data_IF_272881636314
#
_entry.id   IF_272881636314
#
_cell.length_a   1.000
_cell.length_b   1.000
_cell.length_c   1.000
_cell.angle_alpha   90.00
_cell.angle_beta   90.00
_cell.angle_gamma   90.00
#
_symmetry.space_group_name_H-M   'P 1'
#
loop_
_entity.id
_entity.type
_entity.pdbx_description
1 polymer ?
#
# COMPACT_ATOMS: atom_id res chain seq x y z
N UNK A 1 -59.87 23.12 2.82
CA UNK A 1 -59.74 21.90 3.11
C UNK A 1 -58.75 22.03 3.68
N UNK A 2 -58.73 21.48 4.84
CA UNK A 2 -57.31 21.71 6.33
C UNK A 2 -57.22 20.19 5.78
N UNK A 3 -56.04 20.01 6.18
CA UNK A 3 -54.79 18.41 5.82
C UNK A 3 -55.35 17.84 7.58
N UNK A 4 -55.50 16.78 7.79
CA UNK A 4 -55.47 16.17 9.11
C UNK A 4 -53.97 16.20 10.00
N UNK A 5 -54.22 16.00 11.15
CA UNK A 5 -53.20 16.32 12.45
C UNK A 5 -52.55 15.40 12.05
N UNK A 6 -50.84 15.14 12.29
CA UNK A 6 -50.03 14.12 12.78
C UNK A 6 -50.51 13.54 14.08
N UNK A 7 -49.84 12.13 13.81
CA UNK A 7 -49.88 11.21 15.17
C UNK A 7 -48.71 11.43 15.93
N UNK A 8 -48.55 11.85 16.98
CA UNK A 8 -47.79 11.47 18.21
C UNK A 8 -46.89 10.58 18.05
N UNK A 9 -45.58 10.30 18.69
CA UNK A 9 -44.68 9.08 18.81
C UNK A 9 -44.46 8.32 20.01
N UNK A 10 -45.12 6.85 19.07
CA UNK A 10 -45.48 6.00 20.29
C UNK A 10 -44.00 5.41 21.05
N UNK A 11 -44.24 5.43 22.13
CA UNK A 11 -43.24 5.06 23.19
C UNK A 11 -42.41 3.77 22.94
N UNK A 12 -40.91 3.89 23.44
CA UNK A 12 -39.98 2.45 23.47
C UNK A 12 -40.31 1.60 24.17
N UNK A 13 -40.15 0.50 23.88
CA UNK A 13 -40.31 -1.04 24.11
C UNK A 13 -38.97 -1.76 24.30
N UNK A 14 -38.58 -1.64 25.48
CA UNK A 14 -36.97 -2.24 25.87
C UNK A 14 -37.49 -3.89 26.05
N UNK A 15 -36.73 -4.15 24.74
CA UNK A 15 -36.42 -5.50 24.64
C UNK A 15 -35.06 -5.93 25.61
N UNK A 16 -35.06 -6.33 26.47
CA UNK A 16 -34.20 -7.13 27.39
C UNK A 16 -34.19 -8.51 27.29
N UNK A 17 -32.32 -8.55 26.92
CA UNK A 17 -32.39 -9.56 26.42
C UNK A 17 -31.69 -10.25 28.00
N UNK A 18 -32.85 -11.58 28.49
CA UNK A 18 -32.58 -12.23 29.81
C UNK A 18 -31.25 -13.45 29.23
N UNK A 19 -29.84 -13.32 30.09
CA UNK A 19 -29.14 -14.16 30.34
C UNK A 19 -30.15 -15.52 31.12
N UNK A 20 -29.09 -16.86 30.85
CA UNK A 20 -29.95 -17.94 31.94
C UNK A 20 -28.24 -18.20 32.72
N UNK A 21 -28.32 -18.03 33.57
CA UNK A 21 -27.35 -18.76 34.85
C UNK A 21 -27.56 -20.24 34.68
N UNK A 22 -26.46 -20.56 35.15
CA UNK A 22 -25.73 -21.41 35.62
C UNK A 22 -27.01 -22.95 35.98
N UNK A 23 -26.41 -24.19 35.35
CA UNK A 23 -26.30 -25.61 35.94
C UNK A 23 -25.70 -26.53 35.89
N UNK A 24 -25.07 -26.99 36.82
CA UNK A 24 -23.70 -27.66 37.59
C UNK A 24 -24.14 -29.05 37.09
N UNK A 25 -24.00 -29.65 36.24
CA UNK A 25 -23.74 -31.52 36.50
C UNK A 25 -22.14 -32.03 35.32
N UNK A 26 -21.50 -32.64 35.41
CA UNK A 26 -21.26 -33.67 36.54
C UNK A 26 -19.37 -34.53 35.87
N UNK A 27 -18.56 -33.86 36.65
CA UNK A 27 -17.14 -34.83 36.08
C UNK A 27 -17.42 -36.25 36.56
N UNK A 28 -17.05 -37.01 35.04
CA UNK A 28 -16.02 -38.77 35.24
C UNK A 28 -14.96 -38.13 34.73
N UNK A 29 -13.63 -39.41 35.69
CA UNK A 29 -12.32 -39.46 35.08
C UNK A 29 -12.39 -41.05 35.01
N UNK A 30 -11.52 -41.15 34.09
CA UNK A 30 -10.39 -42.29 33.49
C UNK A 30 -9.96 -42.63 31.98
N UNK A 31 -8.89 -42.22 32.01
CA UNK A 31 -7.80 -43.45 32.75
C UNK A 31 -6.43 -43.28 32.31
N UNK A 32 -5.66 -43.44 33.70
CA UNK A 32 -4.08 -43.68 33.76
C UNK A 32 -3.24 -43.86 32.17
N UNK A 33 -2.00 -43.12 32.49
CA UNK A 33 -0.87 -44.29 32.89
C UNK A 33 0.35 -43.67 33.45
N UNK A 34 0.38 -44.49 34.36
CA UNK A 34 1.70 -44.36 35.97
C UNK A 34 2.80 -43.76 35.67
N UNK A 35 3.19 -42.94 36.81
CA UNK A 35 4.46 -42.49 37.05
C UNK A 35 5.20 -43.75 37.28
N UNK A 36 6.43 -43.89 37.05
CA UNK A 36 7.47 -44.33 38.47
C UNK A 36 9.25 -43.51 38.30
N UNK A 37 9.00 -43.11 39.30
CA UNK A 37 10.30 -41.92 39.89
C UNK A 37 11.26 -43.22 40.26
N UNK A 38 12.60 -42.57 39.94
CA UNK A 38 13.56 -43.28 40.49
C UNK A 38 14.89 -43.14 39.64
N UNK A 39 15.57 -41.96 39.85
CA UNK A 39 17.08 -41.82 40.12
C UNK A 39 18.21 -43.05 40.61
N UNK A 40 18.70 -43.13 40.49
CA UNK A 40 20.32 -43.51 41.65
C UNK A 40 21.25 -43.05 41.37
N UNK A 41 21.77 -42.22 42.22
CA UNK A 41 22.90 -41.34 42.67
C UNK A 41 23.84 -42.10 41.89
N UNK A 42 25.60 -41.75 41.65
CA UNK A 42 26.89 -42.15 41.24
C UNK A 42 27.38 -42.97 42.07
N UNK A 43 27.89 -43.90 42.23
CA UNK A 43 29.40 -44.15 42.56
C UNK A 43 30.76 -43.45 41.96
N UNK A 44 31.09 -42.68 43.33
CA UNK A 44 33.00 -42.32 42.58
C UNK A 44 33.81 -43.67 42.48
N UNK A 45 34.65 -43.50 41.54
CA UNK A 45 35.67 -44.59 41.67
C UNK A 45 36.69 -44.29 41.15
N UNK A 46 37.96 -43.54 40.62
CA UNK A 46 39.36 -43.80 40.24
C UNK A 46 39.68 -44.66 39.58
N UNK A 47 40.29 -44.44 37.91
CA UNK A 47 41.53 -44.97 37.63
C UNK A 47 41.70 -44.80 36.38
N UNK A 48 43.04 -43.83 36.39
CA UNK A 48 43.63 -43.41 35.54
C UNK A 48 44.50 -44.79 34.05
N UNK A 49 43.96 -45.00 33.35
CA UNK A 49 44.11 -45.70 32.08
C UNK A 49 44.45 -45.33 30.76
N UNK A 50 45.90 -45.04 30.33
CA UNK A 50 46.01 -44.61 28.83
C UNK A 50 45.87 -45.95 28.24
N UNK A 51 44.85 -46.26 27.14
CA UNK A 51 45.26 -47.38 26.26
C UNK A 51 44.45 -46.63 24.83
N UNK A 52 45.47 -46.67 24.00
CA UNK A 52 45.92 -46.85 22.75
C UNK A 52 44.81 -47.96 21.86
N UNK A 53 43.99 -47.19 21.62
CA UNK A 53 43.41 -48.12 20.10
C UNK A 53 42.42 -47.35 19.49
N UNK A 54 42.64 -47.54 18.11
CA UNK A 54 42.37 -47.08 17.21
C UNK A 54 40.46 -46.95 17.08
N UNK A 55 40.09 -46.00 17.25
CA UNK A 55 38.94 -46.13 16.36
C UNK A 55 38.61 -45.09 15.28
N UNK A 56 38.47 -46.03 14.02
CA UNK A 56 38.62 -45.21 12.56
C UNK A 56 36.86 -44.85 12.65
N UNK A 57 36.82 -43.68 12.82
CA UNK A 57 35.23 -43.07 11.84
C UNK A 57 35.35 -41.97 11.95
N UNK A 58 35.91 -41.35 10.81
CA UNK A 58 36.38 -39.83 11.19
C UNK A 58 35.01 -39.16 10.84
N UNK A 59 34.23 -38.32 11.98
CA UNK A 59 33.20 -37.69 11.88
C UNK A 59 33.90 -35.92 10.78
N UNK A 60 33.90 -36.55 9.45
CA UNK A 60 34.08 -35.90 8.42
C UNK A 60 32.83 -34.18 9.08
N UNK A 61 33.08 -33.05 9.66
CA UNK A 61 32.06 -31.96 10.26
C UNK A 61 32.66 -31.45 8.41
N UNK A 62 31.01 -31.39 7.72
CA UNK A 62 31.49 -30.83 5.90
C UNK A 62 31.13 -29.65 6.89
N UNK A 63 32.55 -28.98 6.76
CA UNK A 63 32.45 -27.39 6.75
C UNK A 63 31.95 -27.33 5.00
N UNK A 64 30.53 -26.68 4.98
CA UNK A 64 30.21 -26.24 3.36
C UNK A 64 31.02 -25.21 3.35
N UNK A 65 31.94 -25.07 2.42
CA UNK A 65 32.46 -23.78 2.11
C UNK A 65 31.81 -23.23 0.87
N UNK A 66 31.12 -22.01 1.02
CA UNK A 66 30.86 -21.34 0.50
C UNK A 66 31.31 -21.06 -0.77
N UNK A 67 30.49 -21.19 -2.11
CA UNK A 67 31.32 -21.38 -3.42
C UNK A 67 31.66 -20.01 -4.04
N UNK A 68 32.71 -19.88 -3.82
CA UNK A 68 33.95 -18.71 -4.29
C UNK A 68 33.53 -18.59 -6.35
N UNK A 69 32.64 -17.91 -6.23
CA UNK A 69 32.52 -17.75 -8.00
C UNK A 69 31.14 -17.82 -8.75
N UNK A 70 30.98 -16.71 -9.08
CA UNK A 70 30.04 -16.47 -10.21
C UNK A 70 28.69 -17.54 -10.47
N UNK A 71 27.76 -17.50 -9.83
CA UNK A 71 26.62 -18.23 -10.20
C UNK A 71 25.25 -17.55 -9.65
N UNK A 72 25.35 -15.96 -9.92
CA UNK A 72 23.85 -15.49 -10.22
C UNK A 72 22.82 -15.93 -10.93
N UNK A 73 21.86 -16.25 -10.78
CA UNK A 73 20.91 -16.86 -11.75
C UNK A 73 20.46 -18.29 -12.13
N UNK A 74 20.77 -19.14 -10.60
CA UNK A 74 19.90 -20.31 -10.86
C UNK A 74 18.32 -19.76 -11.17
N UNK A 75 17.91 -20.52 -12.23
CA UNK A 75 16.73 -19.91 -12.80
C UNK A 75 15.38 -19.85 -11.90
N UNK A 76 15.19 -18.96 -11.23
CA UNK A 76 13.93 -18.30 -10.19
C UNK A 76 13.04 -17.97 -11.23
N UNK A 77 12.36 -18.73 -12.17
CA UNK A 77 11.22 -18.20 -13.25
C UNK A 77 10.03 -18.22 -12.68
N UNK A 78 10.13 -16.77 -11.49
CA UNK A 78 9.09 -15.84 -10.79
C UNK A 78 8.23 -15.42 -11.98
N UNK A 79 7.12 -15.69 -11.80
CA UNK A 79 6.35 -15.17 -13.58
C UNK A 79 5.25 -14.51 -12.55
N UNK A 80 4.41 -13.33 -13.38
CA UNK A 80 4.18 -12.15 -12.38
C UNK A 80 2.69 -11.76 -13.40
N UNK A 81 1.13 -11.91 -13.17
CA UNK A 81 0.52 -11.47 -13.80
C UNK A 81 0.70 -10.39 -14.00
N UNK A 82 0.74 -9.91 -15.43
CA UNK A 82 0.57 -8.44 -15.41
C UNK A 82 -0.67 -7.82 -15.67
N UNK A 83 -1.33 -6.68 -15.22
CA UNK A 83 -2.41 -6.33 -15.78
C UNK A 83 -2.77 -5.73 -16.44
N UNK A 84 -1.40 -4.84 -17.13
CA UNK A 84 -1.75 -4.20 -18.55
C UNK A 84 -1.98 -5.24 -19.91
N UNK A 85 -0.96 -6.47 -19.79
CA UNK A 85 -1.19 -7.62 -20.92
C UNK A 85 -2.11 -8.12 -20.56
N UNK A 86 -2.52 -8.63 -19.17
CA UNK A 86 -3.44 -10.04 -18.72
C UNK A 86 -3.30 -10.74 -18.97
N UNK A 87 -1.28 -11.36 -19.55
CA UNK A 87 -0.61 -11.92 -19.40
C UNK A 87 0.12 -12.55 -18.12
N UNK A 88 0.09 -14.14 -17.31
CA UNK A 88 1.49 -14.23 -16.60
C UNK A 88 3.25 -13.73 -17.35
N UNK A 89 3.50 -13.26 -16.74
CA UNK A 89 5.04 -13.05 -17.58
C UNK A 89 6.21 -12.79 -16.79
N UNK A 90 7.37 -13.95 -17.50
CA UNK A 90 8.75 -13.49 -16.46
C UNK A 90 8.75 -11.99 -16.11
N UNK A 91 8.87 -12.44 -14.79
CA UNK A 91 9.91 -11.31 -13.80
C UNK A 91 10.97 -10.76 -14.21
N UNK A 92 11.60 -9.68 -14.94
CA UNK A 92 12.85 -9.56 -15.09
C UNK A 92 13.16 -8.21 -14.84
N UNK A 93 14.14 -7.84 -13.75
CA UNK A 93 13.95 -6.37 -13.23
C UNK A 93 14.58 -5.18 -14.08
N UNK A 94 14.48 -4.12 -14.11
CA UNK A 94 14.98 -3.64 -15.00
C UNK A 94 16.69 -3.16 -14.81
N UNK A 95 17.04 -3.41 -13.91
CA UNK A 95 18.56 -3.27 -13.43
C UNK A 95 18.65 -4.28 -12.11
N UNK A 96 19.19 -5.68 -12.71
CA UNK A 96 19.39 -6.43 -11.97
C UNK A 96 21.00 -6.36 -11.28
N UNK A 97 20.91 -6.24 -10.02
CA UNK A 97 20.38 -7.38 -9.38
C UNK A 97 19.04 -6.30 -8.82
N UNK A 98 19.31 -5.26 -9.06
CA UNK A 98 17.99 -4.01 -7.75
C UNK A 98 16.62 -4.29 -8.59
N UNK A 99 15.56 -4.54 -7.62
CA UNK A 99 13.85 -4.63 -7.64
C UNK A 99 13.91 -3.52 -6.78
N UNK A 100 12.72 -1.93 -7.98
CA UNK A 100 12.01 -1.28 -7.20
C UNK A 100 10.63 -1.54 -6.93
N UNK A 101 10.51 -1.15 -6.21
CA UNK A 101 8.92 -2.21 -5.81
C UNK A 101 8.35 -0.55 -5.02
N UNK A 102 7.03 -0.33 -5.62
CA UNK A 102 6.09 0.85 -4.90
C UNK A 102 5.11 0.23 -4.72
N UNK A 103 4.31 0.19 -3.79
CA UNK A 103 3.37 -0.21 -3.41
C UNK A 103 2.25 0.88 -3.10
N UNK A 104 1.13 1.16 -2.87
CA UNK A 104 -0.04 2.25 -2.61
C UNK A 104 -0.38 1.49 -0.98
N UNK A 105 -0.03 2.52 -0.37
CA UNK A 105 -0.37 2.32 1.71
C UNK A 105 -1.80 2.99 1.74
N UNK A 106 -1.65 3.04 3.06
CA UNK A 106 -3.29 3.10 4.15
C UNK A 106 -3.56 4.35 3.52
N UNK A 107 -5.48 5.16 3.76
CA UNK A 107 -5.25 6.37 4.18
C UNK A 107 -5.62 6.47 4.80
N UNK A 108 -5.15 7.06 6.06
CA UNK A 108 -5.02 7.42 7.30
C UNK A 108 -6.00 7.94 7.98
N UNK A 109 -7.36 7.65 8.00
CA UNK A 109 -8.46 8.64 8.49
C UNK A 109 -9.24 7.63 9.49
N UNK A 110 -8.92 6.40 9.43
CA UNK A 110 -9.29 4.99 10.16
C UNK A 110 -8.50 4.30 10.42
N UNK A 111 -9.02 3.09 11.16
CA UNK A 111 -8.33 2.14 11.11
C UNK A 111 -8.06 1.03 9.93
N UNK A 112 -6.89 0.93 9.72
CA UNK A 112 -6.70 -0.64 8.38
C UNK A 112 -7.52 -1.86 8.76
N UNK A 113 -8.41 -2.08 8.08
CA UNK A 113 -9.27 -3.44 8.02
C UNK A 113 -8.46 -4.53 7.62
N UNK A 114 -9.19 -5.93 7.76
CA UNK A 114 -8.42 -7.11 7.15
C UNK A 114 -8.13 -6.91 5.65
N UNK A 115 -8.85 -6.61 4.95
CA UNK A 115 -9.07 -5.92 3.43
C UNK A 115 -7.52 -5.54 2.72
N UNK A 116 -7.22 -3.93 3.93
CA UNK A 116 -6.26 -3.68 3.51
C UNK A 116 -5.25 -4.62 3.91
N UNK A 117 -4.58 -5.27 5.49
CA UNK A 117 -3.62 -6.17 5.74
C UNK A 117 -3.70 -7.24 4.58
N UNK A 118 -4.77 -7.91 4.09
CA UNK A 118 -4.74 -8.91 3.09
C UNK A 118 -3.49 -7.88 2.06
N UNK A 119 -3.74 -7.31 1.31
CA UNK A 119 -2.86 -6.20 0.63
C UNK A 119 -1.34 -6.19 0.97
N UNK A 120 -1.06 -5.99 2.00
CA UNK A 120 0.19 -5.45 2.47
C UNK A 120 0.48 -7.19 2.71
N UNK A 121 -0.11 -7.94 3.28
CA UNK A 121 0.82 -9.11 3.16
C UNK A 121 1.48 -9.68 2.05
N UNK A 122 0.20 -9.69 0.94
CA UNK A 122 0.99 -9.99 -0.53
C UNK A 122 2.16 -9.42 -0.74
N UNK A 123 2.39 -7.97 -0.33
CA UNK A 123 3.26 -6.86 -0.90
C UNK A 123 4.62 -8.14 0.08
N UNK A 124 4.39 -8.23 0.76
CA UNK A 124 5.65 -8.74 2.04
C UNK A 124 6.32 -9.81 1.42
N UNK A 125 5.07 -11.16 1.18
CA UNK A 125 5.39 -12.43 0.84
C UNK A 125 6.53 -12.22 -0.83
N UNK A 126 6.04 -11.05 -1.38
CA UNK A 126 6.41 -10.91 -2.76
C UNK A 126 7.66 -10.21 -2.54
N UNK A 127 7.76 -9.00 -1.68
CA UNK A 127 9.53 -8.79 -1.43
C UNK A 127 10.40 -9.85 -0.65
N UNK A 128 9.83 -10.57 0.07
CA UNK A 128 10.61 -11.62 0.94
C UNK A 128 11.03 -12.58 -0.40
N UNK A 129 10.41 -13.37 -1.12
CA UNK A 129 10.28 -13.88 -2.29
C UNK A 129 11.70 -13.53 -3.43
N UNK A 130 11.45 -12.36 -3.59
CA UNK A 130 12.32 -11.72 -4.74
C UNK A 130 13.43 -11.60 -3.53
N UNK A 131 13.78 -11.53 -2.52
CA UNK A 131 14.99 -11.14 -1.69
C UNK A 131 15.89 -12.37 -1.53
N UNK A 132 14.93 -13.28 -1.12
CA UNK A 132 15.18 -14.97 -1.14
C UNK A 132 15.69 -15.51 -2.25
N UNK A 133 14.92 -15.30 -3.53
CA UNK A 133 16.12 -14.87 -5.01
C UNK A 133 17.08 -14.50 -5.34
N UNK A 134 17.52 -13.70 -4.26
CA UNK A 134 19.21 -13.43 -4.22
C UNK A 134 18.66 -11.51 -5.12
N UNK A 135 17.81 -10.95 -5.39
CA UNK A 135 17.52 -9.61 -5.56
C UNK A 135 17.65 -8.54 -4.10
N UNK A 136 18.15 -7.36 -4.77
CA UNK A 136 18.38 -6.06 -3.70
C UNK A 136 17.27 -5.77 -4.31
N UNK A 137 15.98 -5.39 -3.36
CA UNK A 137 14.51 -4.62 -3.11
C UNK A 137 14.84 -3.33 -2.33
N UNK A 138 14.39 -2.87 -3.61
CA UNK A 138 14.10 -0.96 -2.66
C UNK A 138 12.63 -1.52 -2.97
N UNK A 139 11.94 -1.71 -1.55
CA UNK A 139 10.54 -1.00 -1.36
C UNK A 139 9.88 0.20 -0.61
N UNK A 140 9.06 0.76 -1.27
CA UNK A 140 8.53 2.13 -1.35
C UNK A 140 6.84 2.16 -0.92
N UNK A 141 6.50 2.49 0.32
CA UNK A 141 4.71 2.35 0.20
C UNK A 141 4.33 3.74 0.83
N UNK A 142 3.62 4.80 0.10
CA UNK A 142 3.17 5.81 0.52
C UNK A 142 2.24 5.75 1.67
N UNK A 143 1.85 6.64 2.79
CA UNK A 143 0.79 7.42 3.22
C UNK A 143 0.13 8.47 2.84
N UNK A 144 -1.48 8.30 2.31
CA UNK A 144 -2.09 9.20 1.74
C UNK A 144 -2.64 9.68 3.38
N UNK A 145 -2.29 10.91 3.79
CA UNK A 145 -2.54 11.77 5.14
C UNK A 145 -3.28 12.90 4.63
N UNK A 146 -4.34 13.01 3.10
CA UNK A 146 -4.74 14.27 2.40
C UNK A 146 -5.82 13.15 1.77
N UNK A 147 -7.05 13.34 1.86
CA UNK A 147 -7.94 13.38 0.43
C UNK A 147 -9.29 13.98 1.11
N UNK A 148 -9.76 13.59 0.47
CA UNK A 148 -11.70 14.37 0.77
C UNK A 148 -12.34 13.93 2.19
N UNK A 149 -12.14 11.97 2.19
CA UNK A 149 -12.50 11.46 3.41
C UNK A 149 -11.61 11.92 4.46
N UNK A 150 -10.57 12.02 4.45
CA UNK A 150 -9.32 12.66 5.57
C UNK A 150 -9.84 13.72 6.44
N UNK A 151 -9.76 14.95 4.97
CA UNK A 151 -9.95 16.20 5.41
C UNK A 151 -12.08 16.66 6.22
N UNK A 152 -12.49 15.47 5.69
CA UNK A 152 -14.05 15.63 6.44
C UNK A 152 -14.24 14.61 7.45
N UNK A 153 -13.26 14.12 7.96
CA UNK A 153 -13.17 13.26 9.49
C UNK A 153 -12.30 14.08 9.97
N UNK A 154 -11.33 15.04 9.22
CA UNK A 154 -10.24 16.29 10.78
C UNK A 154 -11.47 17.46 10.99
N UNK A 155 -12.18 17.50 10.25
CA UNK A 155 -13.02 18.65 10.15
C UNK A 155 -13.89 18.31 11.34
N UNK A 156 -14.42 17.12 10.97
CA UNK A 156 -15.57 16.63 12.11
C UNK A 156 -15.26 16.38 13.27
N UNK A 157 -14.13 16.50 13.74
CA UNK A 157 -13.26 16.02 14.86
C UNK A 157 -12.99 17.41 15.42
N UNK A 158 -13.05 18.56 14.77
CA UNK A 158 -12.53 19.78 15.13
C UNK A 158 -10.92 19.77 14.90
N UNK A 159 -10.21 18.91 14.52
CA UNK A 159 -9.11 18.78 14.78
C UNK A 159 -8.03 19.33 13.44
N UNK A 160 -6.61 19.56 12.90
CA UNK A 160 -6.06 19.93 11.84
C UNK A 160 -6.02 18.69 11.55
N UNK A 161 -5.34 18.54 10.09
CA UNK A 161 -5.14 17.58 9.22
C UNK A 161 -4.40 16.57 9.97
N UNK A 162 -3.62 16.57 10.39
CA UNK A 162 -1.40 16.17 11.77
C UNK A 162 -2.28 15.16 12.09
N UNK A 163 -2.94 16.55 12.85
CA UNK A 163 -3.44 15.85 14.36
C UNK A 163 -4.26 14.97 14.34
N UNK A 164 -5.45 14.90 13.55
CA UNK A 164 -6.41 13.95 13.28
C UNK A 164 -5.74 12.26 12.78
N UNK A 165 -4.74 12.36 11.77
CA UNK A 165 -4.13 11.56 10.83
C UNK A 165 -2.93 10.31 12.08
N UNK A 166 -2.53 11.08 12.48
CA UNK A 166 -1.19 10.82 13.75
C UNK A 166 -1.79 9.30 14.03
N UNK A 167 -2.69 9.29 14.93
CA UNK A 167 -2.76 7.74 15.76
C UNK A 167 -3.39 7.05 14.36
N UNK A 168 -3.84 7.02 13.50
CA UNK A 168 -4.05 6.08 12.86
C UNK A 168 -2.56 5.87 11.98
N UNK A 169 -2.21 6.51 11.79
CA UNK A 169 -1.02 6.11 11.22
C UNK A 169 -0.12 5.03 12.46
N UNK A 170 -0.31 5.72 13.49
CA UNK A 170 0.65 4.59 14.37
C UNK A 170 -0.17 3.36 14.96
N UNK A 171 -1.29 3.33 14.81
CA UNK A 171 -2.13 1.86 14.63
C UNK A 171 -1.52 1.09 13.62
N UNK A 172 -1.76 1.87 12.74
CA UNK A 172 -1.31 0.93 11.12
C UNK A 172 0.42 0.33 11.52
N UNK A 173 0.92 1.02 11.91
CA UNK A 173 2.89 0.63 11.89
C UNK A 173 2.50 -0.41 13.19
N UNK A 174 1.64 -0.22 14.41
CA UNK A 174 1.79 -1.10 15.57
C UNK A 174 0.51 -2.56 14.71
N UNK A 175 -0.56 -2.70 14.35
CA UNK A 175 -0.69 -3.67 13.69
C UNK A 175 0.24 -4.44 12.54
N UNK A 176 0.74 -3.64 11.44
CA UNK A 176 1.64 -4.62 10.73
C UNK A 176 2.79 -5.09 11.28
N UNK A 177 3.51 -4.21 12.33
CA UNK A 177 4.36 -5.08 13.39
C UNK A 177 3.90 -6.28 14.03
N UNK A 178 2.31 -6.08 14.49
CA UNK A 178 1.91 -7.57 15.14
C UNK A 178 1.88 -8.48 13.98
N UNK A 179 1.51 -8.17 12.72
CA UNK A 179 1.41 -9.25 11.47
C UNK A 179 2.82 -9.67 10.91
N UNK A 180 3.46 -9.12 11.68
CA UNK A 180 5.17 -8.69 11.04
C UNK A 180 5.40 -8.91 9.91
N UNK A 181 4.67 -8.06 9.11
CA UNK A 181 5.10 -7.80 7.86
C UNK A 181 6.11 -6.70 7.68
N UNK A 182 7.19 -7.13 6.69
CA UNK A 182 8.54 -6.17 6.79
C UNK A 182 8.66 -4.51 6.20
N UNK A 183 9.06 -4.04 7.29
CA UNK A 183 8.75 -2.67 6.99
C UNK A 183 9.53 -2.17 5.52
N UNK A 184 8.37 -1.43 4.56
CA UNK A 184 9.01 -0.69 3.53
C UNK A 184 10.05 0.31 4.17
N UNK A 185 11.06 0.46 3.04
CA UNK A 185 12.58 1.30 3.20
C UNK A 185 12.32 2.95 3.16
N UNK A 186 11.54 3.58 2.47
CA UNK A 186 10.70 4.53 3.03
C UNK A 186 8.73 4.89 2.67
N UNK A 187 8.28 5.31 3.68
CA UNK A 187 6.98 5.73 3.51
C UNK A 187 6.66 7.14 3.35
N UNK A 188 6.93 7.46 2.35
CA UNK A 188 6.69 9.22 2.07
C UNK A 188 5.28 9.60 2.18
N UNK A 189 4.75 10.59 2.73
CA UNK A 189 3.69 11.05 3.44
C UNK A 189 2.61 12.24 2.00
N UNK A 190 1.82 11.78 1.94
CA UNK A 190 0.87 12.83 0.44
C UNK A 190 1.33 13.98 1.15
N UNK A 191 0.87 14.84 2.25
CA UNK A 191 1.40 15.69 2.93
C UNK A 191 2.70 16.43 2.57
N UNK A 192 3.92 15.71 2.63
CA UNK A 192 5.69 16.11 2.41
C UNK A 192 5.53 16.25 1.10
N UNK A 193 4.95 15.55 -0.02
CA UNK A 193 5.41 15.29 -1.27
C UNK A 193 4.93 16.57 -2.11
N UNK A 194 3.79 17.76 -1.49
CA UNK A 194 3.22 18.71 -2.04
C UNK A 194 4.17 19.03 -3.53
N UNK A 195 5.20 19.52 -2.81
CA UNK A 195 6.05 20.19 -3.86
C UNK A 195 6.70 19.46 -5.02
N UNK A 196 6.49 18.33 -4.99
CA UNK A 196 6.69 17.16 -5.87
C UNK A 196 5.70 16.76 -6.86
N UNK A 197 4.54 17.21 -6.39
CA UNK A 197 3.15 16.98 -6.75
C UNK A 197 2.85 18.42 -7.94
N UNK A 198 3.24 19.84 -7.41
CA UNK A 198 3.04 20.88 -7.87
C UNK A 198 3.93 21.03 -8.67
N UNK A 199 4.96 20.56 -8.97
CA UNK A 199 6.16 20.27 -10.29
C UNK A 199 5.61 19.22 -11.29
N UNK A 200 4.87 18.39 -10.49
CA UNK A 200 3.97 17.68 -11.65
C UNK A 200 2.98 18.08 -12.42
N UNK A 201 2.52 18.87 -11.74
CA UNK A 201 1.28 19.30 -12.73
C UNK A 201 1.32 20.62 -13.30
N UNK A 202 3.02 21.09 -13.18
CA UNK A 202 2.93 22.16 -13.92
C UNK A 202 3.55 22.06 -15.13
N UNK A 203 4.41 20.94 -15.21
CA UNK A 203 4.69 20.04 -16.39
C UNK A 203 3.92 19.59 -17.31
N UNK A 204 2.60 18.77 -16.48
CA UNK A 204 1.42 18.34 -16.98
C UNK A 204 0.53 19.73 -17.74
N UNK A 205 0.49 20.58 -17.21
CA UNK A 205 0.09 22.01 -17.87
C UNK A 205 1.17 22.22 -18.92
N UNK A 206 2.19 22.52 -19.08
CA UNK A 206 3.20 22.78 -19.81
C UNK A 206 3.05 21.90 -21.44
N UNK A 207 3.06 20.73 -20.97
CA UNK A 207 2.76 19.78 -22.10
C UNK A 207 0.92 19.88 -23.14
N UNK A 208 0.62 20.74 -22.17
CA UNK A 208 -1.06 20.67 -22.77
C UNK A 208 -1.90 19.57 -22.56
N UNK A 209 -1.33 18.35 -21.65
CA UNK A 209 -2.75 17.50 -21.20
C UNK A 209 -3.04 17.44 -19.80
N UNK A 210 -2.75 18.89 -19.03
CA UNK A 210 -3.53 19.08 -17.96
C UNK A 210 -4.16 20.50 -18.76
N UNK A 211 -5.22 20.87 -17.99
CA UNK A 211 -5.61 22.53 -18.11
C UNK A 211 -6.46 22.93 -16.78
N UNK A 212 -6.60 24.47 -16.45
CA UNK A 212 -7.00 24.95 -15.58
C UNK A 212 -8.12 25.10 -16.31
N UNK A 213 -9.58 25.06 -15.06
CA UNK A 213 -10.87 24.87 -15.31
C UNK A 213 -11.20 26.40 -14.54
N UNK A 214 -12.23 26.85 -14.74
CA UNK A 214 -12.90 28.47 -13.98
C UNK A 214 -13.34 27.97 -12.82
N UNK A 215 -13.47 26.68 -12.30
CA UNK A 215 -13.49 26.37 -10.47
C UNK A 215 -12.15 26.42 -10.08
N UNK A 216 -11.15 26.76 -11.05
CA UNK A 216 -9.88 27.71 -10.16
C UNK A 216 -8.97 26.26 -10.32
N UNK A 217 -9.47 24.83 -10.28
CA UNK A 217 -9.20 23.56 -10.20
C UNK A 217 -8.21 23.07 -11.43
N UNK A 218 -7.17 22.35 -11.39
CA UNK A 218 -6.78 22.00 -12.73
C UNK A 218 -7.13 19.79 -12.78
N UNK A 219 -7.39 19.76 -14.39
CA UNK A 219 -7.84 18.57 -14.46
C UNK A 219 -6.82 18.11 -15.49
N UNK A 220 -6.92 16.84 -15.34
CA UNK A 220 -6.24 15.90 -16.41
C UNK A 220 -7.10 15.64 -17.47
N UNK A 221 -6.78 15.98 -18.93
CA UNK A 221 -7.44 15.69 -20.05
C UNK A 221 -7.32 14.62 -20.47
N UNK A 222 -8.38 13.32 -20.64
CA UNK A 222 -7.92 12.54 -20.87
C UNK A 222 -8.21 12.26 -22.21
N UNK A 223 -9.08 13.07 -23.33
CA UNK A 223 -8.90 13.45 -24.08
C UNK A 223 -7.44 13.20 -24.90
N UNK A 224 -6.66 14.47 -24.52
CA UNK A 224 -5.43 14.53 -24.55
C UNK A 224 -4.15 13.72 -24.51
N UNK A 225 -4.33 12.41 -23.60
CA UNK A 225 -3.72 11.06 -23.53
C UNK A 225 -4.20 10.28 -24.18
N UNK A 226 -3.97 9.78 -25.78
CA UNK A 226 -4.82 8.67 -26.49
C UNK A 226 -4.57 7.10 -25.89
N UNK A 227 -3.44 6.80 -25.23
CA UNK A 227 -3.50 5.95 -24.42
C UNK A 227 -3.54 5.27 -22.68
N UNK A 228 -4.72 6.42 -22.71
CA UNK A 228 -5.81 6.00 -21.45
C UNK A 228 -6.64 4.92 -21.43
N UNK A 229 -7.31 4.39 -20.51
CA UNK A 229 -7.45 2.86 -20.13
C UNK A 229 -6.47 1.86 -20.52
N UNK A 230 -5.59 2.16 -20.99
CA UNK A 230 -4.83 0.52 -21.12
C UNK A 230 -4.89 -0.45 -20.12
N UNK A 231 -4.83 0.25 -18.66
CA UNK A 231 -4.90 -0.80 -17.51
C UNK A 231 -5.95 -1.56 -17.11
N UNK A 232 -7.04 -0.32 -17.41
CA UNK A 232 -8.75 -1.10 -16.71
C UNK A 232 -9.02 -1.10 -18.11
N UNK A 233 -8.76 -1.24 -18.80
CA UNK A 233 -9.52 -1.84 -20.60
C UNK A 233 -10.96 -0.91 -20.63
N UNK A 234 -10.44 0.31 -20.19
CA UNK A 234 -12.38 1.31 -20.41
C UNK A 234 -11.79 1.71 -22.05
N UNK A 235 -13.03 1.24 -23.51
CA UNK A 235 -13.48 1.60 -24.09
C UNK A 235 -12.90 3.24 -24.34
N UNK A 236 -12.48 3.58 -25.46
CA UNK A 236 -12.19 5.04 -25.53
C UNK A 236 -13.97 5.64 -25.71
N UNK A 237 -14.79 4.78 -26.22
CA UNK A 237 -16.10 5.36 -26.40
C UNK A 237 -16.72 5.07 -25.08
N UNK A 238 -16.58 4.96 -24.08
CA UNK A 238 -17.02 5.00 -22.65
C UNK A 238 -16.75 6.22 -22.04
N UNK A 239 -15.66 6.57 -22.47
CA UNK A 239 -14.91 8.19 -22.31
C UNK A 239 -16.07 9.38 -22.17
N UNK A 240 -16.69 9.89 -21.59
CA UNK A 240 -16.93 11.05 -21.79
C UNK A 240 -16.69 12.52 -21.69
N UNK A 241 -16.43 12.77 -22.85
CA UNK A 241 -16.03 14.08 -23.42
C UNK A 241 -16.88 15.30 -22.47
N UNK A 242 -16.03 15.76 -21.62
CA UNK A 242 -16.57 16.83 -20.86
C UNK A 242 -16.72 16.89 -19.45
N UNK A 243 -17.25 15.51 -18.80
CA UNK A 243 -17.42 14.92 -17.53
C UNK A 243 -16.43 15.24 -16.87
N UNK A 244 -17.01 16.20 -15.90
CA UNK A 244 -15.46 16.35 -14.71
C UNK A 244 -15.81 15.92 -13.58
N UNK A 245 -15.26 15.56 -12.60
CA UNK A 245 -15.56 14.61 -11.69
C UNK A 245 -13.92 15.43 -10.24
N UNK A 246 -14.91 16.31 -9.52
CA UNK A 246 -14.36 17.03 -8.42
C UNK A 246 -14.29 16.41 -7.26
N UNK A 247 -14.87 15.10 -7.19
CA UNK A 247 -14.68 14.12 -5.89
C UNK A 247 -13.71 13.32 -6.10
N UNK A 248 -13.21 12.80 -5.37
CA UNK A 248 -12.01 12.01 -5.35
C UNK A 248 -12.68 10.19 -5.32
N UNK A 249 -13.83 10.59 -5.26
CA UNK A 249 -14.98 9.26 -5.67
C UNK A 249 -15.07 8.97 -7.37
N UNK A 250 -14.09 8.20 -7.62
CA UNK A 250 -14.22 8.01 -8.85
C UNK A 250 -15.36 6.47 -9.54
N UNK A 251 -16.44 6.93 -10.42
CA UNK A 251 -17.02 5.62 -10.57
C UNK A 251 -16.58 4.93 -11.32
N UNK A 252 -16.63 3.67 -11.16
CA UNK A 252 -16.24 2.70 -12.05
C UNK A 252 -16.65 2.53 -13.84
N UNK A 253 -17.78 3.44 -14.29
CA UNK A 253 -17.96 3.36 -15.18
C UNK A 253 -18.52 4.70 -15.83
N UNK A 254 -17.71 5.82 -15.48
CA UNK A 254 -17.54 6.83 -15.77
C UNK A 254 -16.08 7.42 -16.28
N UNK A 255 -15.41 7.54 -17.08
CA UNK A 255 -14.59 7.80 -17.38
C UNK A 255 -14.06 9.46 -17.81
N UNK A 256 -13.86 10.24 -17.17
CA UNK A 256 -14.08 11.68 -16.76
C UNK A 256 -12.83 12.28 -16.74
N UNK A 257 -13.03 13.34 -16.96
CA UNK A 257 -11.28 14.52 -16.83
C UNK A 257 -11.45 14.77 -14.93
N UNK A 258 -10.23 13.45 -14.68
CA UNK A 258 -9.94 13.99 -13.46
C UNK A 258 -9.04 14.86 -12.46
N UNK A 259 -9.41 15.70 -11.22
CA UNK A 259 -8.63 16.59 -10.44
C UNK A 259 -7.25 16.22 -10.04
N UNK A 260 -6.26 16.92 -10.82
CA UNK A 260 -5.04 16.85 -10.31
C UNK A 260 -4.84 17.40 -9.16
N UNK A 261 -5.46 19.05 -9.00
CA UNK A 261 -5.21 19.74 -8.20
C UNK A 261 -6.67 20.95 -7.90
N UNK A 262 -7.08 20.42 -6.86
CA UNK A 262 -8.13 20.98 -6.43
C UNK A 262 -8.47 22.36 -5.90
N UNK A 263 -9.15 23.72 -6.42
CA UNK A 263 -8.86 25.04 -5.61
C UNK A 263 -9.16 24.65 -4.06
N UNK A 264 -8.88 25.37 -3.41
CA UNK A 264 -8.78 24.93 -1.63
C UNK A 264 -10.46 25.63 -1.53
N UNK A 265 -11.24 24.81 -0.53
CA UNK A 265 -12.22 25.44 -0.35
C UNK A 265 -12.41 26.09 1.10
N UNK A 266 -13.45 26.05 1.89
CA UNK A 266 -13.11 26.23 3.79
C UNK A 266 -12.86 25.53 4.07
N UNK A 267 -13.14 24.19 4.05
CA UNK A 267 -13.28 22.69 4.47
C UNK A 267 -11.76 22.71 4.51
N UNK A 268 -11.25 22.11 3.24
CA UNK A 268 -9.38 22.28 3.55
C UNK A 268 -8.83 24.13 4.22
N UNK A 269 -8.93 24.70 4.25
CA UNK A 269 -8.90 25.62 4.77
C UNK A 269 -8.40 25.59 6.48
N UNK A 270 -10.17 24.86 6.70
CA UNK A 270 -10.18 24.78 8.40
C UNK A 270 -9.33 24.08 9.12
N UNK A 271 -9.20 22.72 8.28
CA UNK A 271 -8.27 21.59 8.66
C UNK A 271 -6.42 21.56 8.68
N UNK A 272 -6.26 23.15 7.36
CA UNK A 272 -4.79 22.80 6.99
C UNK A 272 -4.60 22.33 5.92
N UNK A 273 -5.66 21.80 5.04
CA UNK A 273 -5.04 21.28 3.76
C UNK A 273 -5.11 21.79 2.51
N UNK A 274 -4.78 23.15 2.43
CA UNK A 274 -4.40 24.27 1.45
C UNK A 274 -2.93 24.33 1.55
N UNK A 275 -2.58 24.51 0.04
CA UNK A 275 -1.19 24.87 0.06
C UNK A 275 -0.85 25.67 -1.60
N UNK A 276 -0.09 26.52 -1.30
CA UNK A 276 0.13 27.05 -2.43
C UNK A 276 1.02 26.60 -3.36
N UNK A 277 0.13 27.19 -4.79
CA UNK A 277 0.78 26.61 -6.00
C UNK A 277 1.06 27.87 -7.45
N UNK A 278 1.63 27.87 -8.31
CA UNK A 278 1.99 28.74 -9.35
C UNK A 278 0.50 28.65 -10.08
N UNK A 279 -0.49 27.39 -10.00
CA UNK A 279 -1.99 27.35 -11.07
C UNK A 279 -3.09 27.81 -9.94
N UNK A 280 -2.78 28.48 -8.73
CA UNK A 280 -3.53 29.01 -7.36
C UNK A 280 -3.78 27.84 -6.51
N UNK A 281 -3.86 28.27 -5.29
CA UNK A 281 -4.08 27.92 -4.00
C UNK A 281 -5.20 26.71 -3.84
N UNK A 282 -4.63 25.28 -3.31
CA UNK A 282 -5.43 24.17 -3.57
C UNK A 282 -4.67 22.93 -2.62
N UNK A 283 -4.80 22.27 -2.95
CA UNK A 283 -4.29 20.63 -2.54
C UNK A 283 -4.67 19.77 -4.12
N UNK A 284 -3.46 18.74 -3.72
CA UNK A 284 -3.88 17.35 -4.48
C UNK A 284 -4.68 16.45 -4.99
N UNK A 285 -5.03 16.24 -6.18
CA UNK A 285 -6.03 15.19 -6.45
C UNK A 285 -5.37 13.97 -6.17
N UNK A 286 -6.69 13.05 -5.99
CA UNK A 286 -5.99 11.63 -5.31
C UNK A 286 -5.30 10.98 -6.07
N UNK A 287 -5.19 10.80 -7.29
CA UNK A 287 -4.45 9.86 -8.53
C UNK A 287 -2.96 10.72 -8.66
N UNK A 288 -3.06 11.52 -8.08
CA UNK A 288 -1.45 12.62 -9.08
C UNK A 288 -0.53 12.09 -7.80
N UNK A 289 -0.81 11.59 -6.19
CA UNK A 289 -0.51 11.36 -5.16
C UNK A 289 0.73 10.90 -5.51
N UNK A 290 0.46 9.33 -5.92
CA UNK A 290 1.23 7.89 -5.60
C UNK A 290 2.31 8.33 -7.50
N UNK A 291 1.30 9.00 -8.33
CA UNK A 291 2.63 9.59 -9.18
C UNK A 291 3.99 10.05 -8.96
N UNK A 292 3.70 11.41 -8.42
CA UNK A 292 4.64 12.39 -7.84
C UNK A 292 5.20 11.19 -6.72
N UNK A 293 4.72 10.89 -5.88
CA UNK A 293 5.94 10.19 -4.85
C UNK A 293 6.98 8.94 -5.40
N UNK A 294 6.31 8.59 -6.57
CA UNK A 294 6.72 7.32 -6.77
C UNK A 294 8.36 7.81 -7.78
N UNK A 295 7.93 8.81 -8.79
CA UNK A 295 8.70 9.28 -9.56
C UNK A 295 9.83 10.23 -8.39
N UNK A 296 9.41 11.01 -7.43
CA UNK A 296 10.52 11.64 -7.00
C UNK A 296 11.48 11.12 -6.47
N UNK A 297 10.44 9.71 -5.44
CA UNK A 297 11.88 8.71 -4.82
C UNK A 297 12.78 8.21 -5.74
N UNK A 298 12.23 7.68 -6.97
CA UNK A 298 12.65 6.91 -7.67
C UNK A 298 13.90 7.67 -8.08
N UNK A 299 13.65 9.05 -8.84
CA UNK A 299 14.48 9.73 -9.53
C UNK A 299 15.67 10.23 -8.68
N UNK A 300 15.03 10.53 -7.49
CA UNK A 300 16.35 10.68 -5.81
C UNK A 300 17.08 9.86 -5.89
N UNK A 301 17.37 8.44 -5.61
CA UNK A 301 18.01 7.76 -5.64
C UNK A 301 19.10 6.83 -7.05
N UNK A 302 18.50 7.49 -8.40
CA UNK A 302 19.38 6.86 -9.61
C UNK A 302 18.66 6.38 -10.49
N UNK A 303 17.71 5.86 -10.06
CA UNK A 303 16.51 4.56 -10.53
C UNK A 303 15.75 5.51 -11.85
N UNK A 304 16.62 6.24 -12.80
CA UNK A 304 16.22 7.43 -13.30
C UNK A 304 15.31 6.55 -14.54
N UNK A 305 15.21 5.39 -14.82
CA UNK A 305 14.63 4.29 -15.63
C UNK A 305 13.47 3.55 -15.16
N UNK A 306 13.07 4.07 -13.81
CA UNK A 306 12.58 2.91 -12.91
C UNK A 306 10.77 2.84 -12.95
N UNK A 307 9.82 2.68 -13.54
CA UNK A 307 8.85 2.38 -13.34
C UNK A 307 8.28 1.29 -14.25
N UNK A 308 8.35 0.14 -13.34
CA UNK A 308 8.37 -1.67 -14.46
C UNK A 308 7.78 -2.37 -12.71
N UNK A 309 7.09 -2.33 -11.78
CA UNK A 309 6.42 -2.72 -11.10
C UNK A 309 6.04 -2.40 -10.12
N UNK A 310 5.03 -1.67 -11.19
CA UNK A 310 3.29 -1.34 -10.39
C UNK A 310 2.41 -2.81 -10.16
N UNK A 311 2.24 -3.18 -9.44
CA UNK A 311 1.65 -4.79 -8.68
C UNK A 311 0.58 -4.46 -8.71
N UNK A 312 -0.70 -4.92 -9.10
CA UNK A 312 -1.66 -4.36 -9.01
C UNK A 312 -2.85 -5.06 -7.53
N UNK A 313 -3.90 -4.16 -7.16
CA UNK A 313 -4.64 -4.33 -6.20
C UNK A 313 -5.58 -3.88 -6.42
N UNK A 314 -6.44 -3.19 -7.15
CA UNK A 314 -7.74 -1.94 -7.43
C UNK A 314 -7.45 -2.17 -8.96
N UNK A 315 -8.36 -2.38 -9.56
CA UNK A 315 -8.58 -1.64 -11.52
C UNK A 315 -9.32 -0.76 -11.74
N UNK A 316 -9.44 0.08 -10.87
CA UNK A 316 -9.84 1.45 -11.73
C UNK A 316 -8.51 2.31 -11.07
N UNK A 317 -8.48 2.35 -9.48
CA UNK A 317 -7.53 3.66 -9.21
C UNK A 317 -5.98 3.55 -9.50
N UNK A 318 -5.91 2.88 -9.49
CA UNK A 318 -4.65 1.99 -10.20
C UNK A 318 -4.06 2.61 -11.75
N UNK A 319 -5.58 2.73 -12.34
CA UNK A 319 -4.78 3.01 -14.06
C UNK A 319 -4.83 4.44 -13.95
N UNK A 320 -5.36 5.28 -13.35
CA UNK A 320 -5.25 6.89 -13.18
C UNK A 320 -3.55 7.41 -12.47
N UNK A 321 -2.97 6.41 -11.84
CA UNK A 321 -2.17 6.16 -11.22
C UNK A 321 -0.41 6.22 -11.92
N UNK A 322 -1.17 4.67 -13.07
CA UNK A 322 -0.02 4.16 -13.79
C UNK A 322 0.56 5.34 -15.33
N UNK A 323 -0.96 6.05 -15.10
CA UNK A 323 -0.81 6.65 -16.81
C UNK A 323 -0.40 8.11 -16.67
N UNK A 324 -0.30 8.99 -15.38
CA UNK A 324 0.37 10.05 -15.12
C UNK A 324 1.79 10.06 -15.37
N UNK A 325 2.34 8.93 -14.65
CA UNK A 325 3.55 8.45 -14.97
C UNK A 325 4.33 7.78 -16.34
N UNK A 326 3.33 7.65 -16.98
CA UNK A 326 3.65 7.05 -18.43
C UNK A 326 3.61 8.41 -19.12
N UNK A 327 2.66 9.39 -19.18
CA UNK A 327 2.49 10.49 -19.66
C UNK A 327 3.57 11.41 -19.14
N UNK A 328 4.38 11.17 -18.02
CA UNK A 328 5.46 11.85 -17.86
C UNK A 328 6.90 11.19 -18.89
N UNK A 329 6.41 9.83 -19.20
CA UNK A 329 7.99 8.92 -19.80
C UNK A 329 7.58 8.85 -21.30
N UNK A 330 6.94 9.18 -22.06
CA UNK A 330 6.32 8.65 -23.30
C UNK A 330 7.14 9.55 -24.17
N UNK A 331 7.56 10.87 -23.66
CA UNK A 331 8.00 11.93 -24.07
C UNK A 331 9.28 12.04 -23.94
N UNK A 332 9.94 12.46 -25.66
CA UNK A 332 11.31 12.49 -25.67
C UNK A 332 12.16 13.51 -24.77
N UNK A 333 12.86 13.04 -23.99
CA UNK A 333 13.78 13.88 -22.97
C UNK A 333 14.56 15.14 -24.16
N UNK A 334 13.51 16.27 -24.27
CA UNK A 334 13.74 17.33 -24.88
C UNK A 334 15.39 17.85 -24.64
N UNK A 335 15.83 18.45 -25.81
CA UNK A 335 17.31 18.49 -26.21
C UNK A 335 17.87 19.74 -25.36
#
# INVERSE_FOLDING_TARGET
MRPPPRRPPGSASRRTVSRPTSGRAARKPRSRCAARTGLPCAPRGCAVARWRTRCSTRCATARVDAPSGASYVSAVTLSLHNTLTRRLEPFQPLTPPRVTLYTCGPTVWNYAHIGNFRTFLFEDLLRRYLEYSGYEVFHMMNLTDVDDRTIKAARAAGKRLADHTEPFVRAFFEDRDYLRIKPAHVYPRATQAIPAMVALVARLLERGVAYKSEDGSVYFALTKFPTYGRLSQLDRRQIKVGARVSSDEYAKDDPSDFALWKAADGEDEAVGAAWDAPFGRGRPGWHLECSAMSLDRAIGRGYRSTVRALLAARRVSQCARHQDVEAVRQLPDGA
#
